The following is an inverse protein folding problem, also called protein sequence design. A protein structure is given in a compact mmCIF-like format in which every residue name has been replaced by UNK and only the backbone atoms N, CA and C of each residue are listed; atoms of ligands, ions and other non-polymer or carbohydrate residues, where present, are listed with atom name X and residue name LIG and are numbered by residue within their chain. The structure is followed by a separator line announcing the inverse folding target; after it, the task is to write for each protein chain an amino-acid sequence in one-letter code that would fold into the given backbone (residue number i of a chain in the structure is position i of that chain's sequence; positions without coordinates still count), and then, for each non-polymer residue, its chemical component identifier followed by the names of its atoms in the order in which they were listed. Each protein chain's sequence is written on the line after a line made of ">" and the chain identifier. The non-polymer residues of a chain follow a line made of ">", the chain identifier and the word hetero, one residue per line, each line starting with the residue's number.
data_IF_089175166808
#
_entry.id   IF_089175166808
#
_cell.length_a   1.000
_cell.length_b   1.000
_cell.length_c   1.000
_cell.angle_alpha   90.00
_cell.angle_beta   90.00
_cell.angle_gamma   90.00
#
_symmetry.space_group_name_H-M   'P 1'
#
loop_
_entity.id
_entity.type
_entity.pdbx_description
1 polymer ?
2 branched ?
3 non-polymer ?
4 water ?
#
# COMPACT_ATOMS: atom_id res chain seq x y z
N UNK A 36 14.48 -30.38 -10.54
CA UNK A 36 14.61 -30.85 -11.91
C UNK A 36 13.94 -29.88 -12.90
N UNK A 37 12.94 -29.14 -12.44
CA UNK A 37 12.29 -28.12 -13.25
C UNK A 37 12.50 -26.77 -12.58
N UNK A 38 12.98 -25.78 -13.36
CA UNK A 38 13.36 -24.47 -12.83
C UNK A 38 12.20 -23.49 -12.93
N UNK A 39 11.97 -22.75 -11.86
CA UNK A 39 10.96 -21.70 -11.77
C UNK A 39 11.69 -20.42 -11.38
N UNK A 40 11.45 -19.33 -12.13
CA UNK A 40 12.07 -18.04 -11.84
C UNK A 40 11.10 -17.12 -11.10
N UNK A 41 11.51 -16.65 -9.91
CA UNK A 41 10.68 -15.84 -9.02
C UNK A 41 11.42 -14.54 -8.74
N UNK A 42 10.81 -13.41 -9.09
CA UNK A 42 11.38 -12.10 -8.78
C UNK A 42 10.49 -11.44 -7.73
N UNK A 43 11.07 -11.03 -6.60
CA UNK A 43 10.29 -10.50 -5.50
C UNK A 43 10.83 -9.13 -5.07
N UNK A 44 9.92 -8.18 -4.86
CA UNK A 44 10.31 -6.86 -4.38
C UNK A 44 10.83 -6.93 -2.94
N UNK A 45 11.99 -6.31 -2.73
CA UNK A 45 12.57 -6.17 -1.39
C UNK A 45 12.06 -4.88 -0.79
N UNK A 46 11.06 -5.00 0.09
CA UNK A 46 10.48 -3.89 0.79
C UNK A 46 10.81 -3.92 2.26
N UNK A 47 10.01 -3.19 3.04
CA UNK A 47 10.31 -2.97 4.45
C UNK A 47 10.24 -4.22 5.31
N UNK A 48 9.55 -5.26 4.84
CA UNK A 48 9.52 -6.54 5.56
C UNK A 48 10.76 -7.38 5.31
N UNK A 49 11.61 -6.97 4.37
CA UNK A 49 12.87 -7.65 4.14
C UNK A 49 12.81 -8.67 3.01
N UNK A 50 14.00 -9.03 2.51
CA UNK A 50 14.14 -10.04 1.47
C UNK A 50 14.32 -11.45 2.02
N UNK A 51 14.86 -11.60 3.24
CA UNK A 51 15.19 -12.94 3.75
C UNK A 51 13.96 -13.83 3.84
N UNK A 52 12.77 -13.27 4.11
CA UNK A 52 11.59 -14.10 4.20
C UNK A 52 11.29 -14.82 2.89
N UNK A 53 11.59 -14.20 1.74
CA UNK A 53 11.38 -14.87 0.46
C UNK A 53 12.38 -15.99 0.27
N UNK A 54 13.63 -15.77 0.70
CA UNK A 54 14.61 -16.86 0.63
C UNK A 54 14.14 -18.05 1.44
N UNK A 55 13.57 -17.78 2.62
CA UNK A 55 13.16 -18.86 3.51
C UNK A 55 11.91 -19.58 2.97
N UNK A 56 10.95 -18.82 2.43
CA UNK A 56 9.76 -19.44 1.83
C UNK A 56 10.16 -20.32 0.65
N UNK A 57 11.10 -19.84 -0.18
CA UNK A 57 11.53 -20.63 -1.33
C UNK A 57 12.17 -21.92 -0.87
N UNK A 58 13.02 -21.85 0.16
CA UNK A 58 13.67 -23.05 0.65
C UNK A 58 12.64 -24.03 1.20
N UNK A 59 11.61 -23.52 1.88
CA UNK A 59 10.60 -24.41 2.43
C UNK A 59 9.79 -25.07 1.32
N UNK A 60 9.51 -24.35 0.25
CA UNK A 60 8.77 -24.95 -0.87
C UNK A 60 9.59 -26.03 -1.53
N UNK A 61 10.91 -25.80 -1.69
CA UNK A 61 11.77 -26.82 -2.29
C UNK A 61 11.91 -28.05 -1.41
N UNK A 62 11.84 -27.90 -0.09
CA UNK A 62 11.86 -29.06 0.79
C UNK A 62 10.58 -29.88 0.63
N UNK A 63 9.44 -29.20 0.46
CA UNK A 63 8.18 -29.89 0.23
C UNK A 63 8.15 -30.58 -1.13
N UNK A 64 8.65 -29.91 -2.16
CA UNK A 64 8.60 -30.37 -3.55
C UNK A 64 10.01 -30.35 -4.13
N UNK A 65 10.82 -31.36 -3.84
CA UNK A 65 12.23 -31.33 -4.26
C UNK A 65 12.45 -31.32 -5.76
N UNK A 66 11.44 -31.66 -6.57
CA UNK A 66 11.61 -31.61 -8.02
C UNK A 66 11.42 -30.22 -8.60
N UNK A 67 11.23 -29.19 -7.76
CA UNK A 67 11.16 -27.79 -8.19
C UNK A 67 12.42 -27.09 -7.71
N UNK A 68 13.11 -26.42 -8.62
CA UNK A 68 14.23 -25.55 -8.27
C UNK A 68 13.82 -24.13 -8.59
N UNK A 69 13.77 -23.26 -7.56
CA UNK A 69 13.40 -21.87 -7.75
C UNK A 69 14.65 -21.02 -7.82
N UNK A 70 14.76 -20.21 -8.88
CA UNK A 70 15.77 -19.17 -8.94
C UNK A 70 15.13 -17.88 -8.45
N UNK A 71 15.50 -17.46 -7.24
CA UNK A 71 14.94 -16.27 -6.61
C UNK A 71 15.83 -15.06 -6.86
N UNK A 72 15.22 -13.97 -7.31
CA UNK A 72 15.84 -12.66 -7.34
C UNK A 72 15.02 -11.74 -6.45
N UNK A 73 15.66 -11.11 -5.46
CA UNK A 73 15.05 -10.08 -4.65
C UNK A 73 15.78 -8.77 -4.87
N UNK A 74 15.03 -7.67 -5.00
CA UNK A 74 15.66 -6.39 -5.31
C UNK A 74 14.68 -5.25 -5.06
N UNK A 75 15.23 -4.08 -4.80
CA UNK A 75 14.40 -2.88 -4.79
C UNK A 75 14.15 -2.34 -6.20
N UNK A 76 14.80 -2.93 -7.21
CA UNK A 76 14.62 -2.49 -8.59
C UNK A 76 14.14 -3.66 -9.46
N UNK A 77 12.93 -4.15 -9.17
CA UNK A 77 12.38 -5.31 -9.87
C UNK A 77 12.27 -5.04 -11.36
N UNK A 78 11.90 -3.81 -11.74
CA UNK A 78 11.71 -3.45 -13.14
C UNK A 78 12.85 -3.87 -14.05
N UNK A 79 14.04 -4.13 -13.49
CA UNK A 79 15.14 -4.64 -14.30
C UNK A 79 14.80 -6.01 -14.90
N UNK A 80 14.11 -6.87 -14.13
CA UNK A 80 13.81 -8.22 -14.59
C UNK A 80 12.91 -8.17 -15.83
N UNK A 81 11.77 -7.49 -15.72
CA UNK A 81 10.78 -7.46 -16.79
C UNK A 81 10.97 -6.16 -17.57
N UNK A 82 11.43 -6.28 -18.81
CA UNK A 82 11.66 -5.15 -19.68
C UNK A 82 10.69 -5.19 -20.87
N UNK A 83 10.37 -4.04 -21.46
CA UNK A 83 9.39 -4.03 -22.56
C UNK A 83 9.86 -4.84 -23.75
N UNK A 84 9.00 -5.74 -24.22
CA UNK A 84 9.30 -6.55 -25.37
C UNK A 84 10.32 -7.63 -25.14
N UNK A 85 10.53 -8.04 -23.89
CA UNK A 85 11.52 -9.06 -23.58
C UNK A 85 11.13 -10.40 -24.19
N UNK A 86 12.13 -11.27 -24.35
CA UNK A 86 11.89 -12.60 -24.89
C UNK A 86 11.23 -13.48 -23.83
N UNK A 87 10.26 -14.29 -24.26
CA UNK A 87 9.43 -15.05 -23.33
C UNK A 87 10.26 -16.00 -22.47
N UNK A 88 11.35 -16.55 -23.01
CA UNK A 88 12.21 -17.42 -22.23
C UNK A 88 13.00 -16.72 -21.14
N UNK A 89 12.96 -15.39 -21.10
CA UNK A 89 13.70 -14.63 -20.11
C UNK A 89 12.82 -13.98 -19.05
N UNK A 90 11.49 -13.98 -19.23
CA UNK A 90 10.60 -13.42 -18.22
C UNK A 90 10.67 -14.25 -16.94
N UNK A 91 10.50 -13.61 -15.79
CA UNK A 91 10.21 -14.39 -14.58
C UNK A 91 8.93 -15.17 -14.77
N UNK A 92 8.81 -16.29 -14.04
CA UNK A 92 7.57 -17.03 -14.08
C UNK A 92 6.56 -16.48 -13.09
N UNK A 93 7.02 -15.77 -12.07
CA UNK A 93 6.13 -15.24 -11.03
C UNK A 93 6.86 -14.05 -10.41
N UNK A 94 6.09 -13.00 -10.11
CA UNK A 94 6.64 -11.73 -9.63
C UNK A 94 5.83 -11.27 -8.43
N UNK A 95 6.51 -10.86 -7.37
CA UNK A 95 5.87 -10.14 -6.28
C UNK A 95 6.20 -8.65 -6.44
N UNK A 96 5.18 -7.86 -6.77
CA UNK A 96 5.33 -6.42 -6.90
C UNK A 96 3.93 -5.81 -6.87
N UNK A 97 3.66 -4.99 -5.88
CA UNK A 97 2.33 -4.40 -5.75
C UNK A 97 2.06 -3.33 -6.79
N UNK A 98 0.77 -2.99 -6.91
CA UNK A 98 0.46 -1.70 -7.50
C UNK A 98 1.09 -0.60 -6.66
N UNK A 99 1.34 0.54 -7.27
CA UNK A 99 1.90 1.66 -6.52
C UNK A 99 3.40 1.64 -6.36
N UNK A 100 4.10 0.67 -6.94
CA UNK A 100 5.54 0.63 -6.74
C UNK A 100 6.22 1.76 -7.50
N UNK A 101 7.48 2.00 -7.12
CA UNK A 101 8.26 3.09 -7.71
C UNK A 101 8.17 3.10 -9.23
N UNK A 102 8.40 1.93 -9.85
CA UNK A 102 8.48 1.83 -11.30
C UNK A 102 7.12 1.86 -11.99
N UNK A 103 6.05 1.56 -11.27
CA UNK A 103 4.76 1.46 -11.93
C UNK A 103 4.63 0.26 -12.85
N UNK A 104 5.49 -0.75 -12.69
CA UNK A 104 5.52 -1.87 -13.64
C UNK A 104 4.21 -2.65 -13.63
N UNK A 105 3.65 -2.92 -12.44
CA UNK A 105 2.45 -3.72 -12.40
C UNK A 105 1.33 -3.07 -13.19
N UNK A 106 1.18 -1.75 -13.04
CA UNK A 106 0.15 -1.02 -13.78
C UNK A 106 0.46 -0.99 -15.27
N UNK A 107 1.73 -0.85 -15.64
CA UNK A 107 2.11 -0.89 -17.05
C UNK A 107 1.73 -2.22 -17.69
N UNK A 108 1.99 -3.32 -16.99
CA UNK A 108 1.65 -4.61 -17.59
C UNK A 108 0.15 -4.85 -17.61
N UNK A 109 -0.60 -4.36 -16.60
CA UNK A 109 -2.06 -4.42 -16.68
C UNK A 109 -2.59 -3.67 -17.90
N UNK A 110 -2.06 -2.46 -18.12
CA UNK A 110 -2.47 -1.66 -19.27
C UNK A 110 -2.21 -2.40 -20.58
N UNK A 111 -1.10 -3.13 -20.65
CA UNK A 111 -0.69 -3.88 -21.82
C UNK A 111 -1.32 -5.26 -21.90
N UNK A 112 -2.23 -5.59 -20.98
CA UNK A 112 -2.88 -6.90 -20.95
C UNK A 112 -1.85 -8.03 -20.89
N UNK A 113 -0.79 -7.82 -20.10
CA UNK A 113 0.37 -8.70 -20.10
C UNK A 113 0.52 -9.50 -18.81
N UNK A 114 -0.54 -9.57 -18.00
CA UNK A 114 -0.56 -10.38 -16.78
C UNK A 114 -1.58 -11.49 -16.94
N UNK A 115 -1.20 -12.70 -16.51
CA UNK A 115 -2.04 -13.87 -16.65
C UNK A 115 -3.23 -13.82 -15.69
N UNK A 116 -4.39 -14.24 -16.18
CA UNK A 116 -5.56 -14.46 -15.34
C UNK A 116 -5.29 -15.67 -14.43
N UNK A 117 -5.23 -15.42 -13.12
CA UNK A 117 -4.93 -16.48 -12.17
C UNK A 117 -6.13 -16.84 -11.28
N UNK A 118 -7.34 -16.57 -11.77
CA UNK A 118 -8.54 -16.93 -11.02
C UNK A 118 -8.50 -18.40 -10.60
N UNK A 119 -7.96 -19.26 -11.47
CA UNK A 119 -7.93 -20.68 -11.16
C UNK A 119 -7.11 -21.01 -9.93
N UNK A 120 -6.21 -20.12 -9.50
CA UNK A 120 -5.41 -20.39 -8.31
C UNK A 120 -6.29 -20.41 -7.08
N UNK A 121 -7.38 -19.64 -7.09
CA UNK A 121 -8.28 -19.62 -5.93
C UNK A 121 -8.85 -20.99 -5.63
N UNK A 122 -9.08 -21.81 -6.64
CA UNK A 122 -9.64 -23.14 -6.41
C UNK A 122 -8.58 -24.24 -6.30
N UNK A 123 -7.30 -23.88 -6.32
CA UNK A 123 -6.24 -24.89 -6.21
C UNK A 123 -6.00 -25.25 -4.76
N UNK A 124 -5.68 -26.53 -4.54
CA UNK A 124 -5.25 -26.99 -3.22
C UNK A 124 -3.94 -26.30 -2.83
N UNK A 125 -3.85 -25.90 -1.57
CA UNK A 125 -2.59 -25.36 -1.06
C UNK A 125 -1.60 -26.50 -0.89
N UNK A 126 -0.42 -26.44 -1.50
CA UNK A 126 0.57 -27.52 -1.34
C UNK A 126 0.88 -27.77 0.13
N UNK A 127 0.89 -29.05 0.50
CA UNK A 127 1.11 -29.45 1.88
C UNK A 127 -0.10 -29.41 2.78
N UNK A 128 -1.25 -28.91 2.31
CA UNK A 128 -2.45 -28.77 3.12
C UNK A 128 -3.64 -29.36 2.38
N UNK A 129 -4.76 -29.50 3.09
CA UNK A 129 -5.99 -30.09 2.56
C UNK A 129 -7.11 -29.04 2.43
N UNK A 130 -6.74 -27.80 2.10
CA UNK A 130 -7.67 -26.72 1.84
C UNK A 130 -7.27 -26.04 0.54
N UNK A 131 -8.24 -25.37 -0.10
CA UNK A 131 -7.92 -24.54 -1.26
C UNK A 131 -7.53 -23.14 -0.81
N UNK A 132 -6.96 -22.38 -1.74
CA UNK A 132 -6.58 -20.99 -1.44
C UNK A 132 -7.80 -20.20 -1.03
N UNK A 133 -8.90 -20.32 -1.78
CA UNK A 133 -10.12 -19.58 -1.46
C UNK A 133 -10.67 -19.95 -0.08
N UNK A 134 -10.51 -21.22 0.32
CA UNK A 134 -10.93 -21.64 1.66
C UNK A 134 -10.24 -20.83 2.74
N UNK A 135 -8.99 -20.43 2.49
CA UNK A 135 -8.15 -19.78 3.48
C UNK A 135 -8.20 -18.25 3.46
N UNK A 136 -8.47 -17.64 2.30
CA UNK A 136 -8.39 -16.19 2.23
C UNK A 136 -9.43 -15.53 3.14
N UNK A 137 -9.05 -14.42 3.77
CA UNK A 137 -10.01 -13.64 4.54
C UNK A 137 -11.12 -13.14 3.63
N UNK A 138 -12.31 -12.98 4.20
CA UNK A 138 -13.45 -12.54 3.42
C UNK A 138 -13.20 -11.14 2.85
N UNK A 139 -13.59 -10.95 1.59
CA UNK A 139 -13.59 -9.63 1.01
C UNK A 139 -12.26 -9.14 0.48
N UNK A 140 -11.17 -9.91 0.63
CA UNK A 140 -9.88 -9.44 0.14
C UNK A 140 -9.84 -9.38 -1.39
N UNK A 141 -10.55 -10.29 -2.06
CA UNK A 141 -10.67 -10.22 -3.51
C UNK A 141 -11.63 -9.10 -3.86
N UNK A 142 -11.18 -8.18 -4.71
CA UNK A 142 -11.92 -6.96 -5.00
C UNK A 142 -11.25 -6.13 -6.06
N UNK A 143 -11.42 -4.80 -6.02
CA UNK A 143 -10.95 -3.99 -7.13
C UNK A 143 -9.42 -4.01 -7.26
N UNK A 144 -8.69 -4.22 -6.17
CA UNK A 144 -7.23 -4.29 -6.27
C UNK A 144 -6.79 -5.55 -6.99
N UNK A 145 -7.37 -6.69 -6.61
CA UNK A 145 -6.93 -7.98 -7.15
C UNK A 145 -7.53 -8.26 -8.51
N UNK A 146 -8.67 -7.62 -8.81
CA UNK A 146 -9.43 -7.83 -10.04
C UNK A 146 -9.49 -6.48 -10.76
N UNK A 147 -8.37 -6.02 -11.32
CA UNK A 147 -8.27 -4.61 -11.72
C UNK A 147 -9.15 -4.23 -12.90
N UNK A 148 -9.61 -5.20 -13.68
CA UNK A 148 -10.50 -4.90 -14.79
C UNK A 148 -11.97 -5.00 -14.42
N UNK A 149 -12.27 -5.08 -13.13
CA UNK A 149 -13.63 -5.34 -12.70
C UNK A 149 -13.99 -6.79 -12.94
N UNK A 150 -15.20 -7.13 -12.55
CA UNK A 150 -15.63 -8.49 -12.74
C UNK A 150 -14.90 -9.47 -11.83
N UNK A 151 -15.00 -10.74 -12.21
CA UNK A 151 -14.61 -11.84 -11.35
C UNK A 151 -13.30 -12.50 -11.75
N UNK A 152 -12.50 -11.87 -12.62
CA UNK A 152 -11.19 -12.40 -12.98
C UNK A 152 -10.12 -11.77 -12.09
N UNK A 153 -9.35 -12.61 -11.41
CA UNK A 153 -8.26 -12.17 -10.55
C UNK A 153 -6.94 -12.21 -11.31
N UNK A 154 -6.23 -11.08 -11.32
CA UNK A 154 -4.91 -10.99 -11.93
C UNK A 154 -3.79 -10.75 -10.92
N UNK A 155 -4.10 -10.15 -9.77
CA UNK A 155 -3.10 -9.80 -8.75
C UNK A 155 -3.53 -10.53 -7.50
N UNK A 156 -2.88 -11.64 -7.18
CA UNK A 156 -3.21 -12.33 -5.95
C UNK A 156 -2.66 -11.55 -4.76
N UNK A 157 -3.40 -11.48 -3.65
CA UNK A 157 -3.07 -10.53 -2.59
C UNK A 157 -1.91 -11.01 -1.72
N UNK A 158 -1.02 -10.09 -1.41
CA UNK A 158 0.10 -10.34 -0.51
C UNK A 158 0.00 -9.38 0.68
N UNK A 159 0.31 -9.89 1.87
CA UNK A 159 0.33 -9.08 3.09
C UNK A 159 -1.08 -8.64 3.48
N UNK A 160 -1.20 -7.84 4.53
CA UNK A 160 -2.51 -7.47 5.07
C UNK A 160 -2.30 -6.40 6.12
N UNK A 161 -1.84 -5.23 5.68
CA UNK A 161 -1.35 -4.20 6.59
C UNK A 161 -2.36 -3.09 6.75
N UNK A 162 -2.85 -2.79 7.94
CA UNK A 162 -3.53 -1.51 8.13
C UNK A 162 -2.57 -0.38 7.75
N UNK A 163 -3.10 0.63 7.08
CA UNK A 163 -2.38 1.89 6.85
C UNK A 163 -3.20 3.04 7.39
N UNK A 164 -2.50 4.07 7.85
CA UNK A 164 -3.09 5.24 8.48
C UNK A 164 -1.96 6.22 8.75
N UNK A 165 -1.90 6.79 9.95
CA UNK A 165 -0.81 7.69 10.33
C UNK A 165 -0.01 7.05 11.45
N UNK A 166 1.32 7.11 11.33
CA UNK A 166 2.23 6.65 12.37
C UNK A 166 2.90 7.86 13.02
N UNK A 167 3.30 7.68 14.27
CA UNK A 167 3.87 8.76 15.07
C UNK A 167 4.61 8.15 16.25
N UNK A 168 5.26 9.02 17.03
CA UNK A 168 5.91 8.61 18.28
C UNK A 168 4.90 8.86 19.40
N UNK A 169 4.29 7.79 19.90
CA UNK A 169 3.29 7.89 20.96
C UNK A 169 3.85 8.63 22.18
N UNK A 170 5.13 8.43 22.48
CA UNK A 170 5.73 9.03 23.66
C UNK A 170 5.82 10.55 23.51
N UNK A 171 6.10 11.04 22.30
CA UNK A 171 6.20 12.47 22.09
C UNK A 171 4.86 13.15 22.29
N UNK A 172 3.78 12.54 21.78
CA UNK A 172 2.46 13.12 22.03
C UNK A 172 2.16 13.14 23.53
N UNK A 173 2.43 12.02 24.22
CA UNK A 173 2.15 11.95 25.64
C UNK A 173 2.93 13.00 26.43
N UNK A 174 4.19 13.23 26.07
CA UNK A 174 5.02 14.16 26.83
C UNK A 174 4.47 15.58 26.77
N UNK A 175 3.79 15.92 25.68
CA UNK A 175 3.24 17.26 25.48
C UNK A 175 1.75 17.35 25.79
N UNK A 176 1.13 16.27 26.25
CA UNK A 176 -0.29 16.27 26.51
C UNK A 176 -1.13 16.38 25.27
N UNK A 177 -0.61 16.01 24.11
CA UNK A 177 -1.32 16.11 22.85
C UNK A 177 -2.12 14.83 22.61
N UNK A 178 -3.42 14.96 22.43
CA UNK A 178 -4.27 13.83 22.10
C UNK A 178 -4.25 13.60 20.59
N UNK A 179 -4.33 12.34 20.18
CA UNK A 179 -4.39 12.03 18.75
C UNK A 179 -5.67 12.62 18.14
N UNK A 180 -5.56 13.49 17.14
CA UNK A 180 -6.76 14.08 16.54
C UNK A 180 -7.63 13.04 15.85
N UNK A 181 -8.94 13.24 15.92
CA UNK A 181 -9.88 12.52 15.07
C UNK A 181 -10.40 13.37 13.92
N UNK A 182 -10.14 14.69 13.91
CA UNK A 182 -10.59 15.58 12.85
C UNK A 182 -9.41 16.39 12.33
N UNK A 183 -9.56 16.88 11.10
CA UNK A 183 -8.53 17.73 10.51
C UNK A 183 -8.45 19.10 11.17
N UNK A 184 -9.57 19.64 11.66
CA UNK A 184 -9.50 20.88 12.44
C UNK A 184 -8.59 20.70 13.66
N UNK A 185 -8.73 19.57 14.37
CA UNK A 185 -7.83 19.26 15.48
C UNK A 185 -6.39 19.06 15.00
N UNK A 186 -6.21 18.40 13.85
CA UNK A 186 -4.86 18.20 13.31
C UNK A 186 -4.17 19.53 13.06
N UNK A 187 -4.87 20.47 12.43
CA UNK A 187 -4.24 21.73 12.08
C UNK A 187 -3.93 22.55 13.33
N UNK A 188 -4.81 22.51 14.34
CA UNK A 188 -4.52 23.21 15.59
C UNK A 188 -3.34 22.58 16.31
N UNK A 189 -3.22 21.24 16.23
CA UNK A 189 -2.05 20.55 16.77
C UNK A 189 -0.79 20.95 16.01
N UNK A 190 -0.88 21.08 14.68
CA UNK A 190 0.26 21.56 13.91
C UNK A 190 0.71 22.94 14.34
N UNK A 191 -0.25 23.82 14.66
CA UNK A 191 0.09 25.15 15.18
C UNK A 191 0.84 25.06 16.51
N UNK A 192 0.41 24.16 17.40
CA UNK A 192 1.11 24.01 18.68
C UNK A 192 2.48 23.39 18.48
N UNK A 193 2.57 22.40 17.59
CA UNK A 193 3.83 21.70 17.39
C UNK A 193 4.90 22.61 16.81
N UNK A 194 4.51 23.51 15.91
CA UNK A 194 5.48 24.42 15.30
C UNK A 194 6.14 25.30 16.34
N UNK A 195 5.38 25.69 17.37
CA UNK A 195 5.95 26.50 18.43
C UNK A 195 7.05 25.75 19.17
N UNK A 196 7.09 24.43 19.08
CA UNK A 196 8.13 23.62 19.68
C UNK A 196 9.17 23.12 18.67
N UNK A 197 9.19 23.69 17.47
CA UNK A 197 10.15 23.28 16.47
C UNK A 197 9.84 21.97 15.77
N UNK A 198 8.58 21.56 15.73
CA UNK A 198 8.19 20.28 15.12
C UNK A 198 7.21 20.55 14.00
N UNK A 199 7.46 19.96 12.83
CA UNK A 199 6.50 20.01 11.74
C UNK A 199 5.41 18.97 11.95
N UNK A 200 4.19 19.30 11.53
CA UNK A 200 3.07 18.37 11.73
C UNK A 200 3.24 17.09 10.92
N UNK A 201 3.71 17.19 9.68
CA UNK A 201 3.50 16.12 8.71
C UNK A 201 4.71 15.95 7.80
N UNK A 202 5.00 14.72 7.46
CA UNK A 202 5.93 14.38 6.38
C UNK A 202 5.34 13.17 5.67
N UNK A 203 5.95 12.76 4.57
CA UNK A 203 5.54 11.52 3.94
C UNK A 203 6.76 10.89 3.28
N UNK A 204 6.77 9.57 3.09
CA UNK A 204 8.00 8.94 2.59
C UNK A 204 8.20 9.25 1.11
N UNK A 205 7.25 8.83 0.27
CA UNK A 205 7.13 9.31 -1.09
C UNK A 205 5.66 9.64 -1.34
N UNK A 206 5.41 10.35 -2.44
CA UNK A 206 4.04 10.74 -2.75
C UNK A 206 3.15 9.53 -3.03
N UNK A 207 3.74 8.39 -3.41
CA UNK A 207 2.92 7.22 -3.67
C UNK A 207 2.17 6.73 -2.45
N UNK A 208 2.66 7.07 -1.25
CA UNK A 208 1.99 6.68 -0.02
C UNK A 208 0.67 7.40 0.17
N UNK A 209 0.34 8.35 -0.70
CA UNK A 209 -1.01 8.91 -0.66
C UNK A 209 -2.05 7.95 -1.22
N UNK A 210 -1.65 6.78 -1.72
CA UNK A 210 -2.66 5.80 -2.12
C UNK A 210 -3.57 5.41 -0.96
N UNK A 211 -2.97 4.97 0.15
CA UNK A 211 -3.77 4.58 1.32
C UNK A 211 -4.41 5.78 1.99
N UNK A 212 -3.70 6.91 2.02
CA UNK A 212 -4.22 8.12 2.64
C UNK A 212 -5.51 8.57 1.95
N UNK A 213 -5.52 8.62 0.61
CA UNK A 213 -6.73 9.03 -0.10
C UNK A 213 -7.82 7.97 -0.06
N UNK A 214 -7.48 6.67 -0.07
CA UNK A 214 -8.55 5.69 0.08
C UNK A 214 -9.34 5.98 1.36
N UNK A 215 -8.63 6.23 2.46
CA UNK A 215 -9.29 6.50 3.73
C UNK A 215 -10.02 7.84 3.71
N UNK A 216 -9.35 8.90 3.23
CA UNK A 216 -9.94 10.24 3.30
C UNK A 216 -11.17 10.34 2.40
N UNK A 217 -11.12 9.75 1.21
CA UNK A 217 -12.29 9.78 0.32
C UNK A 217 -13.49 9.05 0.96
N UNK A 218 -13.25 7.84 1.50
CA UNK A 218 -14.33 7.13 2.19
C UNK A 218 -14.83 7.89 3.42
N UNK A 219 -13.92 8.54 4.16
CA UNK A 219 -14.34 9.36 5.30
C UNK A 219 -15.34 10.43 4.88
N UNK A 220 -15.00 11.18 3.82
CA UNK A 220 -15.80 12.34 3.47
C UNK A 220 -17.08 11.94 2.76
N UNK A 221 -17.00 10.98 1.85
CA UNK A 221 -18.13 10.71 0.96
C UNK A 221 -18.87 9.41 1.16
N UNK A 222 -18.26 8.45 1.85
CA UNK A 222 -18.87 7.15 2.08
C UNK A 222 -18.36 6.11 1.09
N UNK A 223 -18.93 4.91 1.22
CA UNK A 223 -18.44 3.76 0.46
C UNK A 223 -18.70 3.91 -1.03
N UNK A 224 -19.91 4.32 -1.41
CA UNK A 224 -20.22 4.42 -2.83
C UNK A 224 -19.41 5.53 -3.50
N UNK A 225 -19.23 6.65 -2.81
CA UNK A 225 -18.38 7.71 -3.33
C UNK A 225 -16.97 7.20 -3.62
N UNK A 226 -16.40 6.44 -2.69
CA UNK A 226 -15.06 5.88 -2.93
C UNK A 226 -15.05 5.00 -4.17
N UNK A 227 -16.03 4.10 -4.28
CA UNK A 227 -16.15 3.28 -5.48
C UNK A 227 -16.28 4.13 -6.72
N UNK A 228 -17.07 5.23 -6.65
CA UNK A 228 -17.24 6.11 -7.78
C UNK A 228 -15.91 6.73 -8.22
N UNK A 229 -15.06 7.11 -7.27
CA UNK A 229 -13.77 7.68 -7.64
C UNK A 229 -12.91 6.63 -8.33
N UNK A 230 -12.86 5.42 -7.77
CA UNK A 230 -11.99 4.38 -8.31
C UNK A 230 -12.45 3.90 -9.67
N UNK A 231 -13.70 4.13 -10.05
CA UNK A 231 -14.24 3.66 -11.32
C UNK A 231 -14.61 4.80 -12.26
N UNK A 232 -14.16 6.02 -11.98
CA UNK A 232 -14.23 7.14 -12.92
C UNK A 232 -15.65 7.62 -13.20
N UNK A 233 -16.50 7.64 -12.18
CA UNK A 233 -17.86 8.16 -12.39
C UNK A 233 -17.78 9.58 -12.94
N UNK A 234 -18.65 9.88 -13.89
CA UNK A 234 -18.58 11.16 -14.59
C UNK A 234 -18.67 12.32 -13.60
N UNK A 235 -17.73 13.26 -13.71
CA UNK A 235 -17.70 14.50 -12.95
C UNK A 235 -17.48 14.29 -11.46
N UNK A 236 -16.97 13.14 -11.04
CA UNK A 236 -16.84 12.85 -9.62
C UNK A 236 -15.87 13.80 -8.92
N UNK A 237 -14.83 14.26 -9.62
CA UNK A 237 -13.88 15.17 -8.99
C UNK A 237 -14.41 16.59 -8.84
N UNK A 238 -15.56 16.91 -9.42
CA UNK A 238 -16.19 18.19 -9.22
C UNK A 238 -17.22 18.18 -8.10
N UNK A 239 -17.42 17.04 -7.43
CA UNK A 239 -18.32 16.98 -6.30
C UNK A 239 -17.73 17.73 -5.11
N UNK A 240 -18.62 18.19 -4.22
CA UNK A 240 -18.18 18.83 -2.99
C UNK A 240 -17.30 17.89 -2.17
N UNK A 241 -17.63 16.59 -2.19
CA UNK A 241 -16.87 15.61 -1.43
C UNK A 241 -15.43 15.54 -1.92
N UNK A 242 -15.25 15.44 -3.24
CA UNK A 242 -13.89 15.35 -3.80
C UNK A 242 -13.13 16.64 -3.56
N UNK A 243 -13.78 17.79 -3.74
CA UNK A 243 -13.11 19.07 -3.50
C UNK A 243 -12.67 19.20 -2.05
N UNK A 244 -13.45 18.67 -1.11
CA UNK A 244 -13.09 18.75 0.31
C UNK A 244 -11.86 17.90 0.61
N UNK A 245 -11.77 16.72 -0.01
CA UNK A 245 -10.59 15.89 0.16
C UNK A 245 -9.34 16.59 -0.35
N UNK A 246 -9.43 17.26 -1.50
CA UNK A 246 -8.26 17.94 -2.02
C UNK A 246 -7.92 19.20 -1.24
N UNK A 247 -8.94 19.96 -0.82
CA UNK A 247 -8.68 21.18 -0.07
C UNK A 247 -8.00 20.87 1.26
N UNK A 248 -8.41 19.77 1.90
CA UNK A 248 -7.82 19.38 3.18
C UNK A 248 -6.36 18.98 2.99
N UNK A 249 -6.10 18.18 1.96
CA UNK A 249 -4.74 17.72 1.71
C UNK A 249 -3.86 18.87 1.23
N UNK A 250 -4.42 19.80 0.46
CA UNK A 250 -3.67 20.97 0.02
C UNK A 250 -3.17 21.78 1.23
N UNK A 251 -4.05 22.03 2.19
CA UNK A 251 -3.64 22.80 3.37
C UNK A 251 -2.57 22.05 4.15
N UNK A 252 -2.74 20.73 4.28
CA UNK A 252 -1.77 19.93 5.01
C UNK A 252 -0.37 20.04 4.42
N UNK A 253 -0.26 19.88 3.10
CA UNK A 253 1.06 19.80 2.48
C UNK A 253 1.66 21.15 2.10
N UNK A 254 0.89 22.25 2.18
CA UNK A 254 1.43 23.57 1.89
C UNK A 254 1.66 24.43 3.13
N UNK A 255 0.98 24.16 4.24
CA UNK A 255 1.19 24.88 5.49
C UNK A 255 1.90 24.07 6.56
N UNK A 256 1.76 22.74 6.57
CA UNK A 256 2.14 21.92 7.72
C UNK A 256 3.17 20.85 7.39
N UNK A 257 3.95 21.00 6.32
CA UNK A 257 4.85 19.94 5.87
C UNK A 257 6.28 20.22 6.30
N UNK A 258 6.99 19.19 6.75
CA UNK A 258 8.42 19.32 7.03
C UNK A 258 9.13 19.81 5.77
N UNK A 259 9.94 20.87 5.85
CA UNK A 259 10.55 21.42 4.63
C UNK A 259 11.53 20.50 3.94
N UNK A 260 11.93 19.38 4.55
CA UNK A 260 12.82 18.44 3.87
C UNK A 260 12.08 17.45 3.01
N UNK A 261 10.74 17.38 3.13
CA UNK A 261 9.98 16.24 2.63
C UNK A 261 10.13 16.05 1.13
N UNK A 262 9.85 17.10 0.35
CA UNK A 262 9.82 16.94 -1.10
C UNK A 262 11.18 16.52 -1.64
N UNK A 263 12.26 17.11 -1.10
CA UNK A 263 13.59 16.75 -1.56
C UNK A 263 14.00 15.32 -1.28
N UNK A 264 13.44 14.71 -0.23
CA UNK A 264 13.74 13.33 0.11
C UNK A 264 12.69 12.34 -0.39
N UNK A 265 11.60 12.81 -1.02
CA UNK A 265 10.46 11.96 -1.38
C UNK A 265 10.72 11.18 -2.67
N UNK A 266 11.67 10.25 -2.57
CA UNK A 266 12.09 9.48 -3.74
C UNK A 266 12.61 8.13 -3.26
N UNK A 267 12.89 7.24 -4.22
CA UNK A 267 13.26 5.88 -3.85
C UNK A 267 14.59 5.80 -3.11
N UNK A 268 15.44 6.81 -3.25
CA UNK A 268 16.73 6.78 -2.59
C UNK A 268 16.67 7.31 -1.17
N UNK A 269 15.81 8.29 -0.92
CA UNK A 269 15.84 9.06 0.33
C UNK A 269 14.59 8.94 1.17
N UNK A 270 13.61 8.12 0.78
CA UNK A 270 12.35 8.10 1.52
C UNK A 270 12.55 7.77 2.99
N UNK A 271 13.56 6.96 3.32
CA UNK A 271 13.71 6.61 4.73
C UNK A 271 14.19 7.79 5.55
N UNK A 272 14.78 8.82 4.91
CA UNK A 272 15.15 10.03 5.63
C UNK A 272 13.93 10.82 6.07
N UNK A 273 12.87 10.82 5.26
CA UNK A 273 11.62 11.41 5.71
C UNK A 273 11.07 10.62 6.89
N UNK A 274 11.13 9.29 6.81
CA UNK A 274 10.68 8.47 7.94
C UNK A 274 11.53 8.71 9.18
N UNK A 275 12.83 8.95 8.98
CA UNK A 275 13.73 9.21 10.10
C UNK A 275 13.33 10.47 10.86
N UNK A 276 12.67 11.42 10.19
CA UNK A 276 12.27 12.63 10.89
C UNK A 276 11.20 12.36 11.97
N UNK A 277 10.45 11.27 11.85
CA UNK A 277 9.55 10.88 12.94
C UNK A 277 10.36 10.34 14.11
N UNK A 278 11.35 9.50 13.83
CA UNK A 278 12.17 8.93 14.89
C UNK A 278 13.03 9.99 15.58
N UNK A 279 13.39 11.04 14.85
CA UNK A 279 14.21 12.12 15.40
C UNK A 279 13.39 13.22 16.08
N UNK A 280 12.07 13.17 15.98
CA UNK A 280 11.25 14.16 16.65
C UNK A 280 11.06 15.46 15.90
N UNK A 281 11.33 15.49 14.60
CA UNK A 281 11.22 16.69 13.78
C UNK A 281 9.92 16.77 12.99
N UNK A 282 9.19 15.66 12.82
CA UNK A 282 7.85 15.64 12.26
C UNK A 282 6.98 14.80 13.18
N UNK A 283 5.69 15.14 13.26
CA UNK A 283 4.77 14.41 14.14
C UNK A 283 4.19 13.16 13.47
N UNK A 284 3.69 13.27 12.24
CA UNK A 284 2.92 12.20 11.60
C UNK A 284 3.39 11.96 10.18
N UNK A 285 3.24 10.71 9.72
CA UNK A 285 3.41 10.38 8.32
C UNK A 285 2.43 9.27 7.97
N UNK A 286 1.99 9.17 6.71
CA UNK A 286 1.18 8.01 6.29
C UNK A 286 2.07 6.79 6.15
N UNK A 287 1.62 5.65 6.68
CA UNK A 287 2.42 4.45 6.55
C UNK A 287 1.64 3.23 7.02
N UNK A 288 2.29 2.08 6.87
CA UNK A 288 1.77 0.78 7.27
C UNK A 288 2.74 -0.03 8.14
N UNK A 289 2.44 -1.31 8.35
CA UNK A 289 3.09 -2.05 9.44
C UNK A 289 4.52 -2.46 9.13
N UNK A 290 4.95 -2.40 7.87
CA UNK A 290 6.34 -2.67 7.52
C UNK A 290 7.28 -1.63 8.11
N UNK A 291 6.75 -0.49 8.60
CA UNK A 291 7.61 0.58 9.08
C UNK A 291 8.43 0.13 10.28
N UNK A 292 7.90 -0.80 11.09
CA UNK A 292 8.64 -1.24 12.27
C UNK A 292 9.92 -1.95 11.88
N UNK A 293 9.79 -2.99 11.06
CA UNK A 293 10.96 -3.71 10.61
C UNK A 293 11.88 -2.82 9.79
N UNK A 294 11.31 -1.97 8.94
CA UNK A 294 12.13 -1.17 8.02
C UNK A 294 13.06 -0.23 8.77
N UNK A 295 12.59 0.30 9.89
CA UNK A 295 13.35 1.28 10.66
C UNK A 295 14.02 0.71 11.90
N UNK A 296 14.07 -0.62 12.05
CA UNK A 296 14.46 -1.21 13.33
C UNK A 296 15.88 -0.89 13.73
N UNK A 297 16.78 -0.66 12.78
CA UNK A 297 18.18 -0.38 13.12
C UNK A 297 18.49 1.12 13.19
N UNK A 298 17.51 1.98 12.95
CA UNK A 298 17.73 3.41 12.96
C UNK A 298 17.83 3.97 14.39
N UNK A 299 18.55 5.06 14.59
CA UNK A 299 18.49 5.74 15.88
C UNK A 299 17.13 6.38 16.09
N UNK A 300 16.79 6.61 17.36
CA UNK A 300 15.53 7.30 17.64
C UNK A 300 15.64 7.98 19.00
N UNK A 301 14.71 8.91 19.23
CA UNK A 301 14.74 9.66 20.48
C UNK A 301 14.47 8.74 21.67
N UNK A 302 15.00 9.16 22.83
CA UNK A 302 14.85 8.38 24.05
C UNK A 302 13.38 8.09 24.31
N UNK A 303 13.06 6.82 24.55
CA UNK A 303 11.72 6.43 24.89
C UNK A 303 10.74 6.35 23.74
N UNK A 304 11.22 6.43 22.50
CA UNK A 304 10.34 6.35 21.33
C UNK A 304 9.49 5.09 21.39
N UNK A 305 8.20 5.24 21.07
CA UNK A 305 7.33 4.08 20.89
C UNK A 305 6.40 4.35 19.73
N UNK A 306 6.22 3.35 18.87
CA UNK A 306 5.32 3.53 17.72
C UNK A 306 3.88 3.73 18.14
N UNK A 307 3.26 4.76 17.56
CA UNK A 307 1.83 4.97 17.63
C UNK A 307 1.23 4.83 16.24
N UNK A 308 -0.05 4.47 16.19
CA UNK A 308 -0.79 4.31 14.93
C UNK A 308 -2.23 4.77 15.10
N UNK A 309 -2.73 5.50 14.11
CA UNK A 309 -4.10 5.96 14.15
C UNK A 309 -4.68 6.00 12.74
N UNK A 310 -5.99 5.89 12.59
CA UNK A 310 -6.61 6.17 11.29
C UNK A 310 -6.35 7.61 10.90
N UNK A 311 -6.32 7.86 9.61
CA UNK A 311 -6.35 9.24 9.09
C UNK A 311 -7.56 9.96 9.68
N UNK A 312 -7.43 11.20 10.15
CA UNK A 312 -8.61 11.92 10.67
C UNK A 312 -9.66 12.14 9.59
N UNK A 313 -10.89 12.37 10.03
CA UNK A 313 -11.95 12.76 9.12
C UNK A 313 -12.21 14.26 9.26
N UNK A 314 -13.24 14.76 8.57
CA UNK A 314 -13.51 16.20 8.60
C UNK A 314 -14.55 16.56 9.65
N UNK A 315 -15.68 15.86 9.69
CA UNK A 315 -16.73 16.18 10.65
C UNK A 315 -16.46 15.52 12.00
N UNK A 316 -16.75 16.25 13.07
CA UNK A 316 -16.60 15.69 14.42
C UNK A 316 -17.52 14.49 14.59
N UNK A 317 -16.98 13.42 15.16
CA UNK A 317 -17.72 12.19 15.37
C UNK A 317 -17.93 11.34 14.13
N UNK A 318 -17.34 11.73 13.00
CA UNK A 318 -17.55 10.97 11.78
C UNK A 318 -16.78 9.66 11.75
N UNK A 319 -17.28 8.75 10.93
CA UNK A 319 -16.59 7.48 10.70
C UNK A 319 -15.20 7.73 10.14
N UNK A 320 -14.21 7.00 10.65
CA UNK A 320 -12.86 7.05 10.13
C UNK A 320 -12.51 5.69 9.56
N UNK A 321 -11.81 5.69 8.44
CA UNK A 321 -11.45 4.46 7.76
C UNK A 321 -9.97 4.17 7.91
N UNK A 322 -9.64 2.88 8.03
CA UNK A 322 -8.29 2.35 7.96
C UNK A 322 -8.18 1.64 6.63
N UNK A 323 -7.11 1.90 5.88
CA UNK A 323 -6.93 1.21 4.61
C UNK A 323 -6.27 -0.13 4.85
N UNK A 324 -6.79 -1.19 4.27
CA UNK A 324 -6.13 -2.49 4.35
C UNK A 324 -5.23 -2.63 3.12
N UNK A 325 -3.94 -2.44 3.34
CA UNK A 325 -2.98 -2.35 2.25
C UNK A 325 -2.44 -3.74 1.95
N UNK A 326 -2.55 -4.14 0.68
CA UNK A 326 -1.99 -5.39 0.20
C UNK A 326 -1.04 -5.08 -0.95
N UNK A 327 -0.05 -5.96 -1.13
CA UNK A 327 0.75 -5.98 -2.34
C UNK A 327 0.22 -7.10 -3.23
N UNK A 328 1.01 -7.53 -4.20
CA UNK A 328 0.45 -8.43 -5.21
C UNK A 328 1.52 -9.42 -5.65
N UNK A 329 1.07 -10.64 -5.95
CA UNK A 329 1.90 -11.63 -6.62
C UNK A 329 1.17 -12.05 -7.89
N UNK A 330 1.92 -12.21 -8.98
CA UNK A 330 1.27 -12.37 -10.28
C UNK A 330 2.20 -13.10 -11.23
N UNK A 331 1.63 -13.54 -12.35
CA UNK A 331 2.32 -14.35 -13.34
C UNK A 331 2.28 -13.60 -14.66
N UNK A 332 3.42 -13.27 -15.25
CA UNK A 332 3.41 -12.60 -16.56
C UNK A 332 2.79 -13.49 -17.62
N UNK A 333 2.05 -12.87 -18.54
CA UNK A 333 1.45 -13.65 -19.62
C UNK A 333 2.50 -14.36 -20.47
N UNK A 334 3.73 -13.84 -20.50
CA UNK A 334 4.82 -14.45 -21.25
C UNK A 334 5.63 -15.45 -20.44
N UNK A 335 5.22 -15.78 -19.22
CA UNK A 335 5.98 -16.73 -18.42
C UNK A 335 6.03 -18.09 -19.09
N UNK A 336 7.17 -18.75 -18.96
CA UNK A 336 7.37 -20.07 -19.56
C UNK A 336 6.69 -21.19 -18.76
N UNK A 337 6.66 -21.10 -17.43
CA UNK A 337 6.25 -22.22 -16.57
C UNK A 337 5.08 -21.79 -15.68
N UNK A 338 3.93 -21.56 -16.30
CA UNK A 338 2.80 -20.98 -15.57
C UNK A 338 2.21 -21.95 -14.57
N UNK A 339 2.13 -23.24 -14.91
CA UNK A 339 1.51 -24.18 -13.99
C UNK A 339 2.35 -24.35 -12.72
N UNK A 340 3.67 -24.50 -12.87
CA UNK A 340 4.51 -24.60 -11.69
C UNK A 340 4.45 -23.32 -10.87
N UNK A 341 4.33 -22.17 -11.55
CA UNK A 341 4.22 -20.91 -10.81
C UNK A 341 2.92 -20.83 -10.03
N UNK A 342 1.82 -21.35 -10.59
CA UNK A 342 0.54 -21.33 -9.89
C UNK A 342 0.57 -22.16 -8.61
N UNK A 343 1.25 -23.31 -8.64
CA UNK A 343 1.34 -24.13 -7.43
C UNK A 343 2.18 -23.44 -6.37
N UNK A 344 3.28 -22.82 -6.76
CA UNK A 344 4.06 -22.06 -5.80
C UNK A 344 3.25 -20.88 -5.26
N UNK A 345 2.51 -20.19 -6.13
CA UNK A 345 1.67 -19.09 -5.66
C UNK A 345 0.70 -19.59 -4.60
N UNK A 346 0.06 -20.73 -4.83
CA UNK A 346 -0.86 -21.28 -3.83
C UNK A 346 -0.16 -21.52 -2.51
N UNK A 347 1.11 -21.97 -2.55
CA UNK A 347 1.86 -22.21 -1.32
C UNK A 347 2.11 -20.92 -0.52
N UNK A 348 2.03 -19.76 -1.17
CA UNK A 348 2.21 -18.52 -0.41
C UNK A 348 1.10 -18.30 0.60
N UNK A 349 0.02 -19.08 0.53
CA UNK A 349 -1.10 -19.00 1.46
C UNK A 349 -1.08 -20.15 2.45
N UNK A 350 0.01 -20.91 2.49
CA UNK A 350 0.14 -21.99 3.45
C UNK A 350 0.46 -21.43 4.84
N UNK A 351 0.16 -22.24 5.86
CA UNK A 351 0.53 -21.87 7.22
C UNK A 351 2.03 -21.79 7.36
N UNK A 352 2.77 -22.67 6.67
CA UNK A 352 4.22 -22.66 6.74
C UNK A 352 4.78 -21.34 6.21
N UNK A 353 4.28 -20.91 5.05
CA UNK A 353 4.69 -19.62 4.52
C UNK A 353 4.27 -18.47 5.43
N UNK A 354 3.03 -18.51 5.93
CA UNK A 354 2.56 -17.42 6.77
C UNK A 354 3.45 -17.25 8.00
N UNK A 355 3.89 -18.35 8.59
CA UNK A 355 4.74 -18.25 9.77
C UNK A 355 6.08 -17.59 9.45
N UNK A 356 6.64 -17.86 8.27
CA UNK A 356 7.90 -17.25 7.87
C UNK A 356 7.72 -15.76 7.64
N UNK A 357 6.67 -15.38 6.88
CA UNK A 357 6.43 -13.98 6.59
C UNK A 357 6.18 -13.20 7.88
N UNK A 358 5.52 -13.80 8.86
CA UNK A 358 5.11 -13.04 10.04
C UNK A 358 6.29 -12.59 10.91
N UNK A 359 7.47 -13.19 10.76
CA UNK A 359 8.58 -12.85 11.64
C UNK A 359 8.92 -11.36 11.61
N UNK A 360 8.79 -10.71 10.44
CA UNK A 360 9.06 -9.28 10.26
C UNK A 360 7.79 -8.44 10.13
N UNK A 361 6.61 -9.00 10.44
CA UNK A 361 5.37 -8.27 10.38
C UNK A 361 4.55 -8.46 9.13
N UNK A 362 5.00 -9.25 8.18
CA UNK A 362 4.24 -9.46 6.94
C UNK A 362 3.18 -10.51 7.23
N UNK A 363 1.92 -10.12 7.19
CA UNK A 363 0.79 -10.95 7.61
C UNK A 363 0.01 -11.34 6.38
N UNK A 364 0.09 -12.61 5.99
CA UNK A 364 -0.64 -13.02 4.81
C UNK A 364 -2.15 -12.94 5.07
N UNK A 365 -2.93 -12.68 4.02
CA UNK A 365 -4.36 -12.38 4.20
C UNK A 365 -5.21 -13.63 4.31
N UNK A 366 -4.88 -14.47 5.30
CA UNK A 366 -5.60 -15.72 5.52
C UNK A 366 -6.27 -15.72 6.88
N UNK A 367 -7.34 -16.51 6.99
CA UNK A 367 -8.10 -16.56 8.23
C UNK A 367 -7.22 -16.98 9.40
N UNK A 368 -7.46 -16.34 10.55
CA UNK A 368 -6.73 -16.64 11.76
C UNK A 368 -5.40 -15.93 11.90
N UNK A 369 -4.89 -15.32 10.85
CA UNK A 369 -3.51 -14.83 10.91
C UNK A 369 -3.37 -13.53 11.69
N UNK A 370 -4.44 -12.98 12.27
CA UNK A 370 -4.33 -11.90 13.24
C UNK A 370 -4.74 -12.32 14.65
N UNK A 371 -4.97 -13.62 14.86
CA UNK A 371 -5.04 -14.16 16.20
C UNK A 371 -3.61 -14.41 16.65
N UNK A 372 -3.31 -14.07 17.90
CA UNK A 372 -1.96 -14.23 18.46
C UNK A 372 -0.91 -13.40 17.71
N UNK A 373 -1.26 -12.16 17.39
CA UNK A 373 -0.33 -11.26 16.70
C UNK A 373 0.89 -10.97 17.57
N UNK A 374 2.04 -10.86 16.92
CA UNK A 374 3.24 -10.39 17.62
C UNK A 374 2.96 -9.06 18.31
N UNK A 375 3.59 -8.88 19.46
CA UNK A 375 3.30 -7.72 20.30
C UNK A 375 3.57 -6.41 19.58
N UNK A 376 4.56 -6.37 18.70
CA UNK A 376 4.86 -5.12 18.02
C UNK A 376 3.83 -4.75 16.96
N UNK A 377 2.89 -5.64 16.63
CA UNK A 377 1.81 -5.35 15.71
C UNK A 377 0.53 -4.92 16.41
N UNK A 378 0.45 -5.08 17.73
CA UNK A 378 -0.79 -4.80 18.43
C UNK A 378 -1.26 -3.35 18.24
N UNK A 379 -0.34 -2.39 18.28
CA UNK A 379 -0.74 -1.00 18.19
C UNK A 379 -1.38 -0.70 16.84
N UNK A 380 -0.95 -1.42 15.79
CA UNK A 380 -1.53 -1.23 14.47
C UNK A 380 -2.91 -1.88 14.37
N UNK A 381 -3.03 -3.16 14.72
CA UNK A 381 -4.31 -3.82 14.54
C UNK A 381 -5.34 -3.40 15.58
N UNK A 382 -4.92 -2.86 16.72
CA UNK A 382 -5.90 -2.37 17.70
C UNK A 382 -6.70 -1.20 17.15
N UNK A 383 -6.18 -0.47 16.16
CA UNK A 383 -6.91 0.66 15.62
C UNK A 383 -8.24 0.25 15.02
N UNK A 384 -8.34 -0.99 14.52
CA UNK A 384 -9.61 -1.47 13.98
C UNK A 384 -10.69 -1.55 15.05
N UNK A 385 -10.30 -1.56 16.33
CA UNK A 385 -11.26 -1.67 17.43
C UNK A 385 -11.74 -0.32 17.97
N UNK A 386 -11.22 0.79 17.46
CA UNK A 386 -11.71 2.09 17.90
C UNK A 386 -13.17 2.26 17.49
N UNK A 387 -13.90 3.04 18.26
CA UNK A 387 -15.32 3.24 17.97
C UNK A 387 -15.48 3.97 16.64
N UNK A 388 -16.43 3.49 15.84
CA UNK A 388 -16.80 4.15 14.58
C UNK A 388 -15.61 4.20 13.62
N UNK A 389 -14.91 3.09 13.49
CA UNK A 389 -13.82 2.93 12.53
C UNK A 389 -14.14 1.75 11.63
N UNK A 390 -13.92 1.92 10.33
CA UNK A 390 -14.23 0.89 9.34
C UNK A 390 -13.02 0.70 8.44
N UNK A 391 -13.05 -0.35 7.63
CA UNK A 391 -11.96 -0.65 6.70
C UNK A 391 -12.34 -0.27 5.27
N UNK A 392 -11.34 0.17 4.51
CA UNK A 392 -11.45 0.43 3.08
C UNK A 392 -10.26 -0.25 2.41
N UNK A 393 -10.43 -0.58 1.11
CA UNK A 393 -9.32 -1.17 0.36
C UNK A 393 -9.60 -1.00 -1.12
N UNK A 394 -8.53 -1.02 -1.91
CA UNK A 394 -8.70 -0.99 -3.35
C UNK A 394 -7.71 -0.12 -4.08
N UNK A 395 -7.81 -0.07 -5.40
CA UNK A 395 -7.10 0.88 -6.23
C UNK A 395 -7.97 1.21 -7.43
N UNK A 396 -7.42 1.96 -8.37
CA UNK A 396 -8.17 2.43 -9.52
C UNK A 396 -8.43 1.30 -10.51
N UNK A 397 -9.55 1.40 -11.21
CA UNK A 397 -9.88 0.43 -12.25
C UNK A 397 -8.89 0.54 -13.41
N UNK A 398 -8.45 -0.62 -13.91
CA UNK A 398 -7.54 -0.67 -15.04
C UNK A 398 -8.24 -1.04 -16.34
N UNK A 399 -9.57 -0.96 -16.39
CA UNK A 399 -10.31 -1.27 -17.60
C UNK A 399 -9.89 -0.38 -18.76
N UNK A 400 -9.93 0.92 -18.54
CA UNK A 400 -9.68 1.90 -19.59
C UNK A 400 -8.29 2.49 -19.45
N UNK A 401 -7.73 2.90 -20.60
CA UNK A 401 -6.45 3.60 -20.61
C UNK A 401 -6.53 4.69 -21.66
N UNK A 402 -5.88 5.82 -21.38
CA UNK A 402 -5.87 6.97 -22.27
C UNK A 402 -4.42 7.38 -22.49
N UNK A 403 -4.06 7.60 -23.75
CA UNK A 403 -2.71 8.01 -24.09
C UNK A 403 -2.28 9.24 -23.31
N UNK A 404 -1.12 9.15 -22.67
CA UNK A 404 -0.54 10.30 -22.01
C UNK A 404 -1.24 10.75 -20.76
N UNK A 405 -2.07 9.90 -20.15
CA UNK A 405 -2.75 10.25 -18.90
C UNK A 405 -2.56 9.13 -17.90
N UNK A 406 -2.38 9.50 -16.63
CA UNK A 406 -2.18 8.51 -15.56
C UNK A 406 -2.84 9.09 -14.32
N UNK A 407 -3.98 8.52 -13.91
CA UNK A 407 -4.73 9.09 -12.79
C UNK A 407 -3.92 9.04 -11.50
N UNK A 408 -3.01 8.08 -11.37
CA UNK A 408 -2.19 8.01 -10.16
C UNK A 408 -1.16 9.13 -10.12
N UNK A 409 -0.63 9.52 -11.28
CA UNK A 409 0.24 10.70 -11.30
C UNK A 409 -0.54 11.94 -10.93
N UNK A 410 -1.80 12.01 -11.36
CA UNK A 410 -2.61 13.21 -11.15
C UNK A 410 -3.10 13.34 -9.71
N UNK A 411 -3.28 12.22 -9.00
CA UNK A 411 -3.73 12.26 -7.63
C UNK A 411 -2.57 12.22 -6.64
N UNK A 412 -1.67 11.25 -6.81
CA UNK A 412 -0.62 11.02 -5.82
C UNK A 412 0.63 11.82 -6.11
N UNK A 413 1.23 11.60 -7.29
CA UNK A 413 2.49 12.25 -7.60
C UNK A 413 2.36 13.78 -7.59
N UNK A 414 1.19 14.28 -7.97
CA UNK A 414 0.92 15.72 -7.96
C UNK A 414 1.10 16.35 -6.58
N UNK A 415 1.02 15.58 -5.50
CA UNK A 415 1.22 16.16 -4.17
C UNK A 415 2.57 16.86 -4.07
N UNK A 416 3.61 16.28 -4.69
CA UNK A 416 4.94 16.92 -4.65
C UNK A 416 4.90 18.32 -5.28
N UNK A 417 4.21 18.46 -6.43
CA UNK A 417 4.11 19.74 -7.10
C UNK A 417 3.26 20.72 -6.29
N UNK A 418 2.15 20.23 -5.73
CA UNK A 418 1.32 21.04 -4.84
C UNK A 418 2.13 21.57 -3.67
N UNK A 419 2.89 20.68 -3.01
CA UNK A 419 3.68 21.08 -1.86
C UNK A 419 4.75 22.09 -2.25
N UNK A 420 5.26 21.99 -3.48
CA UNK A 420 6.28 22.91 -3.98
C UNK A 420 5.72 24.23 -4.49
N UNK A 421 4.40 24.39 -4.51
CA UNK A 421 3.81 25.63 -4.99
C UNK A 421 3.68 25.73 -6.49
N UNK A 422 3.80 24.62 -7.21
CA UNK A 422 3.75 24.62 -8.66
C UNK A 422 2.42 24.15 -9.22
N UNK A 423 1.50 23.69 -8.36
CA UNK A 423 0.16 23.31 -8.78
C UNK A 423 -0.81 23.91 -7.78
N UNK A 424 -1.76 24.71 -8.27
CA UNK A 424 -2.77 25.25 -7.38
C UNK A 424 -3.81 24.18 -7.07
N UNK A 425 -4.63 24.46 -6.04
CA UNK A 425 -5.73 23.57 -5.71
C UNK A 425 -6.68 23.41 -6.88
N UNK A 426 -6.97 24.51 -7.59
CA UNK A 426 -7.86 24.42 -8.74
C UNK A 426 -7.24 23.61 -9.87
N UNK A 427 -5.95 23.79 -10.13
CA UNK A 427 -5.29 23.00 -11.16
C UNK A 427 -5.30 21.52 -10.82
N UNK A 428 -5.09 21.18 -9.54
CA UNK A 428 -5.12 19.78 -9.11
C UNK A 428 -6.47 19.16 -9.41
N UNK A 429 -7.55 19.82 -9.00
CA UNK A 429 -8.89 19.30 -9.22
C UNK A 429 -9.22 19.22 -10.71
N UNK A 430 -8.87 20.27 -11.47
CA UNK A 430 -9.21 20.30 -12.88
C UNK A 430 -8.51 19.18 -13.65
N UNK A 431 -7.23 18.91 -13.34
CA UNK A 431 -6.52 17.85 -14.03
C UNK A 431 -7.09 16.49 -13.69
N UNK A 432 -7.49 16.28 -12.44
CA UNK A 432 -8.11 15.01 -12.05
C UNK A 432 -9.44 14.80 -12.76
N UNK A 433 -10.28 15.83 -12.82
CA UNK A 433 -11.56 15.70 -13.50
C UNK A 433 -11.36 15.42 -14.98
N UNK A 434 -10.40 16.08 -15.60
CA UNK A 434 -10.14 15.86 -17.02
C UNK A 434 -9.69 14.43 -17.28
N UNK A 435 -8.74 13.92 -16.49
CA UNK A 435 -8.23 12.57 -16.70
C UNK A 435 -9.30 11.53 -16.38
N UNK A 436 -9.97 11.70 -15.24
CA UNK A 436 -11.03 10.76 -14.86
C UNK A 436 -12.15 10.72 -15.90
N UNK A 437 -12.56 11.87 -16.43
CA UNK A 437 -13.62 11.88 -17.44
C UNK A 437 -13.15 11.22 -18.73
N UNK A 438 -11.88 11.39 -19.09
CA UNK A 438 -11.37 10.75 -20.29
C UNK A 438 -11.28 9.23 -20.13
N UNK A 439 -10.97 8.76 -18.91
CA UNK A 439 -10.96 7.33 -18.66
C UNK A 439 -12.38 6.77 -18.70
N UNK A 440 -13.35 7.55 -18.21
CA UNK A 440 -14.77 7.20 -18.26
C UNK A 440 -15.26 7.07 -19.70
#
# INVERSE_FOLDING_TARGET
>A
MTHFSTVKRVIALAGAGAMLFSVAACGGVTASDGGKTTLKFAAFEGGYGADMYKEVVAAYEKLNPDVKIELTTSKKIEDEITPGMKAGNYPDIVELGQGSTSGLTETLLKDKAIEDVTDVLDMKVPGENKTVKDKLVDGVIGLYTNPYGGDKTYLMPMYYSPSGLVYNKTLLEQNGWKMPTTWDEMFKLGDEAKAKGISLFTYPTAGYFDAFFNALLADIGGDQFYQDVMTYKKDVWKTDEAKEALETTYKLVTEYLNPDTVGYANAQDFTKNQQSILDGKSLFMPNGTWIVNEMKDAPRTSGFEWGFAPVPTVKNGGTRYINTTIEAVWIPAKAKNKEAAKKFMAYLYSDEAASIFAKTGAIQPIKGNTDDLASDMKVFYDAYNEDNVKAVAGSFSATATVEGKNIKDDLYNAVDSVASGKTTLQQWQDKLNETSNALNAAAKQ
#
